data_IF_029670159223
#
_entry.id   IF_029670159223
#
_cell.length_a   1.000
_cell.length_b   1.000
_cell.length_c   1.000
_cell.angle_alpha   90.00
_cell.angle_beta   90.00
_cell.angle_gamma   90.00
#
_symmetry.space_group_name_H-M   'P 1'
#
loop_
_entity.id
_entity.type
_entity.pdbx_description
1 polymer ?
#
# COMPACT_ATOMS: atom_id res chain seq x y z
N UNK A 1 23.10 25.97 14.92
CA UNK A 1 21.77 26.01 15.59
C UNK A 1 21.03 25.26 15.31
N UNK A 2 21.20 24.46 14.51
CA UNK A 2 20.39 23.19 14.55
C UNK A 2 20.31 22.24 15.56
N UNK A 3 19.07 21.80 15.91
CA UNK A 3 19.26 20.45 17.12
C UNK A 3 18.37 19.54 16.25
N UNK A 4 19.33 18.26 16.59
CA UNK A 4 18.86 16.73 16.43
C UNK A 4 18.15 16.38 17.19
N UNK A 5 17.00 15.28 16.86
CA UNK A 5 16.43 14.73 17.59
C UNK A 5 17.17 14.14 18.98
N UNK A 6 18.25 13.01 19.01
CA UNK A 6 18.89 13.01 19.79
C UNK A 6 19.73 14.23 20.68
N UNK A 7 19.75 15.17 20.13
CA UNK A 7 20.45 16.44 21.20
C UNK A 7 19.04 17.63 21.89
N UNK A 8 17.77 16.61 21.96
CA UNK A 8 16.76 17.44 22.94
C UNK A 8 16.97 16.69 24.19
N UNK A 9 16.36 17.32 24.95
CA UNK A 9 16.28 16.84 26.31
C UNK A 9 15.02 15.70 26.32
N UNK A 10 15.28 14.75 27.38
CA UNK A 10 14.68 13.39 26.95
C UNK A 10 13.12 13.58 27.17
N UNK A 11 12.10 14.97 28.26
CA UNK A 11 10.78 15.10 28.41
C UNK A 11 10.27 15.84 26.63
N UNK A 12 11.44 16.10 26.02
CA UNK A 12 11.34 16.35 24.85
C UNK A 12 11.20 15.38 23.65
N UNK A 13 12.59 14.72 24.07
CA UNK A 13 12.50 12.90 23.03
C UNK A 13 11.36 12.63 23.14
N UNK A 14 10.40 12.51 24.37
CA UNK A 14 9.44 11.21 24.50
C UNK A 14 8.04 12.75 23.89
N UNK A 15 8.17 13.86 23.76
CA UNK A 15 6.59 14.44 23.28
C UNK A 15 6.91 14.46 21.80
N UNK A 16 8.39 14.20 21.20
CA UNK A 16 8.91 14.21 19.96
C UNK A 16 8.30 12.74 19.01
N UNK A 17 8.27 11.64 20.08
CA UNK A 17 7.90 10.36 19.75
C UNK A 17 6.65 10.15 18.95
N UNK A 18 5.80 10.85 20.64
CA UNK A 18 4.35 11.12 20.66
C UNK A 18 4.11 11.52 19.44
N UNK A 19 4.20 13.05 19.06
CA UNK A 19 3.94 13.41 18.00
C UNK A 19 3.89 12.65 16.80
N UNK A 20 5.37 11.89 16.54
CA UNK A 20 4.92 11.10 15.25
C UNK A 20 3.94 9.95 15.02
N UNK A 21 3.67 9.36 16.06
CA UNK A 21 2.76 8.43 16.72
C UNK A 21 1.35 9.06 16.16
N UNK A 22 0.93 10.19 17.00
CA UNK A 22 0.37 11.14 16.43
C UNK A 22 -0.13 11.27 14.92
N UNK A 23 0.90 11.85 14.66
CA UNK A 23 1.20 11.98 12.80
C UNK A 23 0.86 11.34 11.98
N UNK A 24 1.12 9.85 12.50
CA UNK A 24 0.55 8.29 11.94
C UNK A 24 -1.16 8.04 11.52
N UNK A 25 -1.30 8.54 12.76
CA UNK A 25 -2.56 8.12 13.24
C UNK A 25 -3.68 9.23 12.75
N UNK A 26 -3.11 10.22 11.78
CA UNK A 26 -3.49 11.68 11.30
C UNK A 26 -4.31 12.10 12.40
N UNK A 27 -4.09 12.46 13.63
CA UNK A 27 -4.67 13.09 14.62
C UNK A 27 -3.77 14.27 14.28
N UNK A 28 -3.86 15.36 13.67
CA UNK A 28 -3.28 16.65 13.69
C UNK A 28 -3.60 17.62 14.90
N UNK A 29 -4.68 17.57 15.64
CA UNK A 29 -4.43 18.51 16.81
C UNK A 29 -3.73 17.95 17.87
N UNK A 30 -3.61 16.96 17.82
CA UNK A 30 -2.77 16.46 19.11
C UNK A 30 -1.25 16.64 18.76
N UNK A 31 -1.25 16.21 17.71
CA UNK A 31 0.44 16.56 17.11
C UNK A 31 0.97 17.92 16.88
N UNK A 32 -0.12 19.27 16.86
CA UNK A 32 0.15 20.37 17.39
C UNK A 32 0.51 20.51 18.97
N UNK A 33 -0.36 19.90 19.32
CA UNK A 33 0.02 20.00 21.19
C UNK A 33 1.05 19.76 21.11
N UNK A 34 1.61 18.46 20.99
CA UNK A 34 2.86 17.99 21.11
C UNK A 34 4.13 18.78 20.49
N UNK A 35 4.08 19.40 19.65
CA UNK A 35 5.14 19.82 18.81
C UNK A 35 5.34 21.28 19.17
N UNK A 36 4.13 21.36 19.53
CA UNK A 36 4.67 23.47 19.73
C UNK A 36 5.11 23.77 21.03
N UNK A 37 5.26 23.05 21.98
CA UNK A 37 5.99 23.35 23.15
C UNK A 37 7.75 22.93 22.84
N UNK A 38 7.93 22.04 22.04
CA UNK A 38 9.31 21.63 21.59
C UNK A 38 9.84 22.51 20.84
N UNK A 39 8.82 23.11 19.62
CA UNK A 39 9.72 24.42 19.14
C UNK A 39 9.89 25.75 19.30
N UNK A 40 8.89 26.04 20.36
CA UNK A 40 8.97 27.33 21.44
C UNK A 40 10.37 27.46 22.23
N UNK A 41 10.71 26.05 22.99
CA UNK A 41 11.62 25.77 24.02
C UNK A 41 12.91 25.44 23.06
N UNK A 42 12.80 25.12 21.73
CA UNK A 42 14.01 24.73 21.07
C UNK A 42 14.05 25.03 19.38
N UNK A 43 14.47 26.59 19.35
CA UNK A 43 14.28 27.58 18.04
C UNK A 43 14.82 26.74 17.23
N UNK A 44 15.71 25.73 17.24
CA UNK A 44 16.76 25.24 16.25
C UNK A 44 16.03 23.52 16.11
N UNK A 45 15.64 23.61 16.67
CA UNK A 45 14.66 22.03 15.81
C UNK A 45 13.72 22.37 15.07
N UNK A 46 14.24 22.15 13.66
CA UNK A 46 13.52 22.07 12.42
C UNK A 46 12.95 21.26 12.01
N UNK A 47 13.59 19.60 12.33
CA UNK A 47 12.01 18.47 12.31
C UNK A 47 10.45 18.75 12.84
N UNK A 48 10.82 19.17 14.01
CA UNK A 48 9.67 19.85 14.79
C UNK A 48 8.53 20.92 14.46
N UNK A 49 9.51 21.62 13.43
CA UNK A 49 8.86 23.09 13.05
C UNK A 49 7.82 22.35 11.48
N UNK A 50 8.35 21.27 10.70
CA UNK A 50 7.91 20.70 9.71
C UNK A 50 7.32 19.81 9.94
N UNK A 51 7.07 19.50 10.92
CA UNK A 51 5.63 18.33 11.49
C UNK A 51 5.26 19.29 11.93
N UNK A 52 5.21 20.38 12.44
CA UNK A 52 4.06 21.42 13.45
C UNK A 52 3.41 22.26 12.39
N UNK A 53 4.50 22.80 11.09
CA UNK A 53 3.38 23.37 10.18
C UNK A 53 2.86 22.61 8.82
N UNK A 54 3.12 21.15 9.08
CA UNK A 54 2.29 20.26 8.37
C UNK A 54 0.85 20.11 8.83
N UNK A 55 0.77 19.84 10.09
CA UNK A 55 -0.12 19.76 10.97
C UNK A 55 -1.60 20.62 11.32
N UNK A 56 -0.66 21.78 11.35
CA UNK A 56 -1.39 23.05 11.55
C UNK A 56 -1.93 23.78 9.47
N UNK A 57 -1.24 22.85 8.61
CA UNK A 57 -1.54 23.59 7.34
C UNK A 57 -3.10 22.20 7.20
N UNK A 58 -3.27 20.98 7.90
CA UNK A 58 -4.09 19.93 7.80
C UNK A 58 -4.93 20.18 8.57
N UNK A 59 -4.94 21.21 9.64
CA UNK A 59 -6.20 21.66 10.38
C UNK A 59 -6.78 22.63 9.83
N UNK A 60 -5.90 23.33 8.83
CA UNK A 60 -6.93 24.88 8.18
C UNK A 60 -7.38 24.01 7.09
N UNK A 61 -7.47 23.05 6.51
CA UNK A 61 -7.71 22.96 5.20
C UNK A 61 -9.63 21.95 6.35
N UNK A 62 -9.45 20.92 6.72
CA UNK A 62 -10.67 20.32 7.29
C UNK A 62 -11.24 21.45 8.22
N UNK A 63 -10.86 22.56 8.13
CA UNK A 63 -12.02 23.64 8.95
C UNK A 63 -12.93 24.05 8.07
N UNK A 64 -12.63 24.13 6.57
CA UNK A 64 -13.42 25.15 5.74
C UNK A 64 -13.14 26.54 5.45
N UNK A 65 -13.50 27.10 4.26
CA UNK A 65 -13.15 28.18 4.22
C UNK A 65 -14.21 29.21 5.18
N UNK A 66 -14.31 28.91 6.51
CA UNK A 66 -14.89 29.49 7.86
C UNK A 66 -13.88 30.40 8.34
N UNK A 67 -12.50 30.50 8.62
CA UNK A 67 -11.85 31.73 8.83
C UNK A 67 -12.08 32.81 8.18
N UNK A 68 -13.10 33.44 8.32
CA UNK A 68 -13.17 34.71 8.62
C UNK A 68 -11.60 35.31 8.77
N UNK A 69 -11.28 36.35 7.69
CA UNK A 69 -10.49 37.62 7.99
C UNK A 69 -10.91 38.36 9.26
N UNK A 70 -10.01 38.28 10.15
CA UNK A 70 -10.41 38.56 12.00
C UNK A 70 -9.51 40.02 11.32
N UNK A 71 -10.18 41.16 10.67
CA UNK A 71 -9.98 42.39 10.25
C UNK A 71 -10.10 42.74 11.78
N UNK A 72 -9.06 42.69 13.19
CA UNK A 72 -9.07 43.04 14.22
C UNK A 72 -7.71 43.07 14.59
N UNK A 73 -6.41 43.74 13.89
CA UNK A 73 -5.17 43.96 14.47
C UNK A 73 -4.28 44.23 12.90
N UNK A 74 -4.41 45.00 12.41
CA UNK A 74 -4.23 46.12 12.60
C UNK A 74 -3.07 46.69 13.59
N UNK A 75 -1.69 45.66 13.88
CA UNK A 75 -1.07 45.63 14.79
C UNK A 75 0.01 44.84 13.70
N UNK A 76 0.97 44.92 13.09
CA UNK A 76 1.82 45.49 12.49
C UNK A 76 2.69 45.62 14.59
N UNK A 77 2.77 43.79 14.84
CA UNK A 77 3.54 44.40 16.17
C UNK A 77 4.59 45.32 16.58
N UNK A 78 4.08 46.07 17.61
CA UNK A 78 5.05 46.73 18.10
C UNK A 78 6.51 46.78 17.60
N UNK A 79 7.03 46.97 17.18
CA UNK A 79 8.94 46.92 17.21
C UNK A 79 9.31 47.41 18.65
N UNK A 80 8.84 46.69 20.08
CA UNK A 80 9.12 46.37 21.39
C UNK A 80 10.33 45.86 21.06
N UNK A 81 11.09 45.85 22.39
CA UNK A 81 12.52 45.53 22.92
C UNK A 81 12.06 43.23 22.99
N UNK A 82 11.68 42.88 22.65
CA UNK A 82 11.23 41.13 22.99
C UNK A 82 12.38 40.78 22.26
N UNK A 83 13.27 39.77 22.48
CA UNK A 83 14.00 38.67 21.73
C UNK A 83 13.24 38.30 20.80
N UNK A 84 14.37 38.21 19.49
CA UNK A 84 13.78 37.63 18.36
C UNK A 84 12.92 36.15 18.84
N UNK A 85 13.77 35.52 19.38
CA UNK A 85 12.98 33.76 19.26
C UNK A 85 11.73 33.66 20.64
N UNK A 86 11.78 34.74 21.44
CA UNK A 86 10.25 34.74 21.71
C UNK A 86 9.59 34.93 20.72
N UNK A 87 9.60 36.00 20.02
CA UNK A 87 8.51 36.99 18.87
C UNK A 87 8.60 35.11 18.10
N UNK A 88 9.25 34.94 17.45
CA UNK A 88 9.18 33.69 16.94
C UNK A 88 8.15 32.44 17.78
N UNK A 89 8.50 32.22 18.72
CA UNK A 89 7.58 30.99 19.52
C UNK A 89 5.95 31.91 19.69
N UNK A 90 5.72 33.33 19.87
CA UNK A 90 4.76 34.05 19.99
C UNK A 90 3.72 33.51 18.35
N UNK A 91 4.39 34.12 17.09
CA UNK A 91 4.47 33.55 15.80
C UNK A 91 3.83 31.98 15.78
N UNK A 92 4.46 31.26 16.23
CA UNK A 92 4.07 29.69 16.16
C UNK A 92 2.67 29.19 17.15
N UNK A 93 2.47 29.88 18.06
CA UNK A 93 1.37 30.11 19.30
C UNK A 93 0.39 30.41 18.77
N UNK A 94 0.45 31.72 17.97
CA UNK A 94 -0.70 32.66 17.99
C UNK A 94 -0.80 33.00 16.32
N UNK A 95 -0.07 32.87 15.86
CA UNK A 95 -0.43 33.13 13.77
C UNK A 95 -0.17 32.42 13.29
N UNK A 96 0.27 30.75 13.18
CA UNK A 96 0.78 29.58 12.06
C UNK A 96 -0.39 28.80 12.43
N UNK A 97 -0.75 28.33 13.52
CA UNK A 97 -1.81 27.56 14.08
C UNK A 97 -3.65 28.18 13.35
N UNK A 98 -3.19 29.00 12.94
CA UNK A 98 -4.76 29.93 12.41
C UNK A 98 -4.40 30.16 10.82
N UNK A 99 -2.85 31.11 10.40
CA UNK A 99 -2.65 31.02 9.10
C UNK A 99 -1.22 30.48 8.62
N UNK A 100 -1.03 29.01 8.25
CA UNK A 100 -0.10 28.44 8.56
C UNK A 100 0.83 29.28 7.32
N UNK A 101 0.08 29.45 6.25
CA UNK A 101 0.83 30.05 5.01
C UNK A 101 0.71 31.32 4.66
N UNK A 102 0.30 32.54 5.84
CA UNK A 102 -0.06 33.62 5.10
C UNK A 102 1.61 34.23 5.07
N UNK A 103 1.63 34.90 3.88
CA UNK A 103 3.05 35.97 3.02
C UNK A 103 3.24 36.89 4.30
N UNK A 104 2.37 37.45 4.98
CA UNK A 104 2.61 38.16 5.89
C UNK A 104 3.76 37.62 7.13
N UNK A 105 3.13 36.99 7.80
CA UNK A 105 3.95 36.30 8.94
C UNK A 105 5.05 35.30 8.59
N UNK A 106 4.85 34.60 7.72
CA UNK A 106 6.03 34.42 7.09
C UNK A 106 7.57 34.94 6.11
N UNK A 107 7.10 36.39 6.04
CA UNK A 107 8.06 36.91 5.83
C UNK A 107 8.79 37.67 7.16
N UNK A 108 8.28 37.55 7.83
CA UNK A 108 8.28 38.36 8.98
C UNK A 108 9.66 37.24 10.02
N UNK A 109 9.11 36.06 9.69
CA UNK A 109 9.85 34.81 10.49
C UNK A 109 10.62 34.85 9.70
N UNK A 110 10.84 34.89 8.59
CA UNK A 110 12.67 35.11 7.16
C UNK A 110 13.15 36.45 8.14
N UNK A 111 12.53 37.64 8.26
CA UNK A 111 13.34 38.86 8.99
C UNK A 111 14.00 38.78 10.33
N UNK A 112 13.10 37.82 11.00
CA UNK A 112 13.57 37.57 12.17
C UNK A 112 14.82 36.35 12.21
N UNK A 113 14.47 35.14 11.21
CA UNK A 113 15.60 34.29 11.08
C UNK A 113 16.84 34.71 10.36
N UNK A 114 16.64 35.91 9.63
CA UNK A 114 18.45 35.85 9.01
C UNK A 114 18.54 37.10 10.11
N UNK A 115 18.00 37.81 11.26
CA UNK A 115 18.40 38.90 12.09
C UNK A 115 18.99 37.49 12.89
N UNK A 116 19.10 36.73 13.04
CA UNK A 116 19.61 35.48 14.22
C UNK A 116 20.82 34.81 13.53
N UNK A 117 21.05 35.23 12.08
CA UNK A 117 21.88 34.57 11.56
C UNK A 117 21.57 32.68 11.17
N UNK A 118 20.26 32.65 11.00
CA UNK A 118 19.60 31.45 11.43
C UNK A 118 19.17 31.10 9.81
N UNK A 119 19.93 30.73 8.77
CA UNK A 119 19.49 30.55 7.37
C UNK A 119 18.29 29.23 7.29
N UNK A 120 18.60 28.19 7.79
CA UNK A 120 17.59 27.21 7.51
C UNK A 120 15.95 27.78 7.96
N UNK A 121 15.96 28.36 9.44
CA UNK A 121 14.88 28.59 9.16
C UNK A 121 14.54 29.51 8.39
N UNK A 122 15.11 30.36 8.10
CA UNK A 122 14.51 31.68 7.00
C UNK A 122 14.21 31.18 5.73
N UNK A 123 15.29 30.09 5.19
CA UNK A 123 14.71 29.10 4.20
C UNK A 123 12.94 28.50 4.08
N UNK A 124 12.95 27.99 5.40
CA UNK A 124 11.63 27.22 5.82
C UNK A 124 10.57 28.69 5.86
N UNK A 125 10.70 28.98 6.53
CA UNK A 125 9.35 30.07 6.14
C UNK A 125 9.20 30.71 4.47
N UNK A 126 10.01 30.57 3.75
CA UNK A 126 9.89 31.30 2.43
C UNK A 126 9.65 29.88 1.98
N UNK A 127 10.03 28.53 1.62
CA UNK A 127 9.46 27.21 1.62
C UNK A 127 7.63 27.09 1.98
N UNK A 128 7.67 27.57 3.02
CA UNK A 128 6.08 27.27 3.65
C UNK A 128 5.01 28.43 3.20
N UNK A 129 6.06 29.56 2.47
CA UNK A 129 5.05 30.55 1.73
C UNK A 129 4.64 29.88 0.20
N UNK A 130 5.69 29.35 -0.59
CA UNK A 130 6.13 28.25 -1.93
C UNK A 130 4.62 27.26 -1.72
N UNK A 131 4.79 26.45 -0.31
CA UNK A 131 3.90 25.21 -0.32
C UNK A 131 2.24 25.92 -0.46
N UNK A 132 2.00 26.99 0.09
CA UNK A 132 0.54 27.93 0.35
C UNK A 132 0.69 28.68 -0.99
N UNK A 133 1.34 29.45 -1.56
CA UNK A 133 1.56 30.12 -3.16
C UNK A 133 2.16 30.11 -3.92
N UNK A 134 2.13 28.63 -5.02
CA UNK A 134 2.55 28.13 -5.45
C UNK A 134 2.79 28.70 -7.13
N UNK A 135 1.90 30.18 -7.33
CA UNK A 135 1.95 31.00 -7.95
C UNK A 135 2.69 32.07 -7.76
N UNK A 136 3.23 32.17 -6.93
CA UNK A 136 3.85 33.34 -6.08
C UNK A 136 5.39 32.99 -6.91
N UNK A 137 6.08 33.85 -7.68
CA UNK A 137 7.16 33.28 -8.41
C UNK A 137 8.26 34.43 -8.33
N UNK A 138 7.29 35.82 -7.32
CA UNK A 138 8.69 36.79 -6.34
C UNK A 138 8.91 36.08 -5.12
N UNK A 139 8.22 35.05 -4.81
CA UNK A 139 8.91 34.80 -3.12
C UNK A 139 9.68 33.76 -4.03
N UNK A 140 9.56 32.67 -5.17
CA UNK A 140 9.97 31.58 -5.39
C UNK A 140 11.86 32.27 -5.77
N UNK A 141 12.28 33.22 -6.63
CA UNK A 141 12.88 34.08 -6.96
C UNK A 141 13.86 34.41 -5.38
N UNK A 142 12.99 34.96 -4.44
CA UNK A 142 14.08 35.06 -2.90
C UNK A 142 13.67 33.92 -2.51
N UNK A 143 13.35 32.91 -2.64
CA UNK A 143 13.74 31.36 -1.69
C UNK A 143 14.92 30.91 -2.40
N UNK A 144 15.00 31.08 -3.70
CA UNK A 144 16.51 30.67 -4.57
C UNK A 144 17.81 31.67 -4.50
N UNK A 145 16.96 33.04 -4.13
CA UNK A 145 18.49 33.99 -3.99
C UNK A 145 19.31 33.51 -2.75
N UNK A 146 18.25 33.49 -1.81
CA UNK A 146 18.60 32.89 -0.31
C UNK A 146 19.12 31.34 -0.11
N UNK A 147 18.82 30.14 -1.09
CA UNK A 147 20.14 29.52 -1.36
C UNK A 147 20.59 29.34 -1.91
N UNK A 148 21.16 30.57 -3.03
CA UNK A 148 22.62 30.53 -3.46
C UNK A 148 23.60 31.70 -2.73
N UNK A 149 22.91 32.52 -1.79
CA UNK A 149 23.69 32.97 -0.60
C UNK A 149 24.17 32.73 0.52
N UNK A 150 23.70 31.19 0.64
CA UNK A 150 24.04 29.95 1.46
C UNK A 150 24.88 29.03 0.58
N UNK A 151 24.93 28.97 0.11
CA UNK A 151 25.66 27.93 -0.40
C UNK A 151 24.79 26.61 -1.04
N UNK A 152 23.54 26.49 -0.80
CA UNK A 152 22.58 25.74 -1.33
C UNK A 152 21.89 25.65 -2.72
N UNK A 153 23.13 25.35 -3.79
CA UNK A 153 22.82 25.89 -5.31
C UNK A 153 21.77 24.50 -5.70
N UNK A 154 22.06 23.50 -5.35
CA UNK A 154 21.00 22.46 -5.67
C UNK A 154 19.21 22.55 -5.90
N UNK A 155 19.42 23.26 -4.25
CA UNK A 155 17.90 23.63 -3.63
C UNK A 155 17.37 24.90 -4.57
N UNK A 156 18.26 26.09 -5.11
CA UNK A 156 18.58 27.10 -5.99
C UNK A 156 18.06 26.70 -7.28
N UNK A 157 18.58 25.76 -7.74
CA UNK A 157 18.44 25.27 -9.27
C UNK A 157 17.13 24.78 -9.07
N UNK A 158 16.60 23.64 -8.20
CA UNK A 158 15.04 23.03 -8.05
C UNK A 158 14.17 24.37 -7.76
N UNK A 159 14.44 25.30 -7.24
CA UNK A 159 12.95 26.56 -6.98
C UNK A 159 13.19 27.29 -8.30
N UNK A 160 14.21 27.64 -8.96
CA UNK A 160 14.61 28.27 -10.26
C UNK A 160 13.25 27.14 -11.14
N UNK A 161 13.90 25.97 -11.55
CA UNK A 161 13.12 25.14 -12.09
C UNK A 161 11.25 25.31 -11.68
N UNK A 162 11.05 25.05 -10.65
CA UNK A 162 9.94 25.68 -10.42
C UNK A 162 8.93 26.81 -10.78
N UNK A 163 10.04 27.71 -10.70
CA UNK A 163 9.39 29.14 -11.36
C UNK A 163 9.43 28.93 -12.95
N UNK A 164 9.98 28.25 -13.59
CA UNK A 164 10.09 28.48 -15.50
C UNK A 164 9.10 27.31 -15.41
N UNK A 165 8.71 26.24 -14.69
CA UNK A 165 7.52 25.65 -15.25
C UNK A 165 6.23 26.52 -14.79
N UNK A 166 5.85 26.97 -14.10
CA UNK A 166 5.00 28.71 -14.08
C UNK A 166 5.34 29.20 -15.38
N UNK A 167 6.40 29.91 -15.58
CA UNK A 167 6.71 30.98 -16.28
C UNK A 167 7.91 30.54 -17.05
N UNK A 168 7.75 30.06 -18.55
CA UNK A 168 9.38 29.53 -18.93
C UNK A 168 10.12 30.73 -19.56
N UNK A 169 9.44 32.26 -19.69
CA UNK A 169 10.03 33.22 -20.53
C UNK A 169 10.30 34.20 -19.21
N UNK A 170 10.66 33.64 -18.04
CA UNK A 170 11.34 34.32 -16.80
C UNK A 170 12.89 34.39 -16.85
N UNK A 171 13.21 35.39 -17.98
CA UNK A 171 14.99 35.72 -17.48
C UNK A 171 15.68 35.56 -16.25
N UNK A 172 14.92 35.93 -15.45
CA UNK A 172 15.61 36.12 -14.20
C UNK A 172 16.02 34.51 -13.92
N UNK A 173 14.43 33.82 -14.01
CA UNK A 173 14.62 32.35 -13.57
C UNK A 173 15.73 31.62 -14.55
N UNK A 174 16.04 31.88 -15.79
CA UNK A 174 16.78 30.79 -16.93
C UNK A 174 18.23 31.24 -16.05
N UNK A 175 18.59 32.53 -16.17
CA UNK A 175 19.91 33.04 -15.81
C UNK A 175 19.80 32.61 -14.78
N UNK A 176 19.29 32.25 -13.89
CA UNK A 176 19.55 31.84 -12.07
C UNK A 176 19.33 30.14 -11.74
N UNK A 177 19.08 29.56 -12.59
CA UNK A 177 19.59 28.25 -12.80
C UNK A 177 20.36 27.56 -13.75
N UNK A 178 20.68 28.60 -14.41
CA UNK A 178 22.35 27.77 -15.83
C UNK A 178 23.59 28.62 -14.24
N UNK A 179 23.05 29.99 -13.59
CA UNK A 179 24.15 29.95 -12.26
C UNK A 179 24.47 29.39 -11.18
N UNK A 180 22.94 28.34 -10.65
CA UNK A 180 22.90 27.41 -9.73
C UNK A 180 23.47 26.31 -10.19
N UNK A 181 23.57 25.75 -11.33
CA UNK A 181 23.95 24.58 -12.23
C UNK A 181 25.83 24.70 -12.27
N UNK A 182 26.01 25.99 -12.55
CA UNK A 182 27.22 26.24 -12.39
C UNK A 182 28.29 26.12 -11.22
N UNK A 183 27.74 26.80 -10.32
CA UNK A 183 28.04 26.73 -8.63
C UNK A 183 28.12 25.34 -8.06
N UNK A 184 27.03 24.85 -8.12
CA UNK A 184 26.91 23.07 -8.29
C UNK A 184 28.23 22.24 -8.78
N UNK A 185 28.33 22.41 -9.96
CA UNK A 185 29.98 22.07 -10.51
C UNK A 185 31.20 22.35 -9.97
N UNK A 186 31.28 23.70 -9.56
CA UNK A 186 32.46 24.01 -8.72
C UNK A 186 32.32 23.65 -7.36
N UNK A 187 31.51 23.04 -6.77
CA UNK A 187 31.01 22.75 -5.39
C UNK A 187 31.62 21.77 -5.54
N UNK A 188 30.97 20.78 -6.44
CA UNK A 188 31.61 19.27 -6.93
C UNK A 188 33.25 19.25 -6.76
N UNK A 189 34.16 20.07 -7.91
CA UNK A 189 35.29 20.08 -8.14
C UNK A 189 36.37 20.52 -7.61
N UNK A 190 35.82 21.11 -5.68
CA UNK A 190 36.31 21.50 -4.61
C UNK A 190 36.66 20.49 -3.94
N UNK A 191 35.68 19.65 -3.63
CA UNK A 191 35.53 18.42 -2.76
C UNK A 191 37.11 17.27 -2.74
N UNK A 192 38.23 17.98 -2.70
CA UNK A 192 39.78 16.98 -2.84
C UNK A 192 40.68 17.47 -1.96
N UNK A 193 40.41 17.78 -0.41
CA UNK A 193 41.23 17.62 0.26
C UNK A 193 40.49 16.83 1.92
N UNK A 194 41.33 15.77 2.00
CA UNK A 194 41.96 14.28 3.01
C UNK A 194 40.59 15.03 4.29
N UNK A 195 40.39 15.29 4.84
CA UNK A 195 39.78 15.28 5.99
C UNK A 195 38.48 14.86 5.85
N UNK A 196 37.54 14.98 4.43
CA UNK A 196 35.94 15.08 4.84
C UNK A 196 35.76 13.87 3.50
N UNK A 197 36.43 13.32 2.91
CA UNK A 197 36.48 11.83 1.98
C UNK A 197 35.99 10.69 3.01
N UNK A 198 36.13 10.93 3.86
CA UNK A 198 34.84 9.86 4.84
C UNK A 198 33.62 10.37 5.27
N UNK A 199 33.66 11.54 5.58
CA UNK A 199 32.36 11.72 5.39
C UNK A 199 31.36 11.96 4.22
N UNK A 200 31.97 13.08 3.02
CA UNK A 200 31.74 12.90 2.09
C UNK A 200 31.40 11.41 1.27
N UNK A 201 32.08 10.26 1.48
CA UNK A 201 32.06 9.36 0.76
C UNK A 201 30.85 8.84 2.03
N UNK A 202 30.82 8.39 3.44
CA UNK A 202 29.34 8.14 4.23
C UNK A 202 28.24 9.03 3.53
N UNK A 203 28.65 9.80 3.39
CA UNK A 203 26.83 11.07 2.70
C UNK A 203 27.08 10.41 1.13
N UNK A 204 27.47 10.62 0.55
CA UNK A 204 27.13 10.13 -0.96
C UNK A 204 27.12 8.22 -0.93
N UNK A 205 27.43 7.60 -0.18
CA UNK A 205 27.20 6.28 0.25
C UNK A 205 25.34 6.06 0.71
N UNK A 206 25.57 7.10 1.27
CA UNK A 206 24.10 6.80 1.85
C UNK A 206 22.76 7.93 1.03
N UNK A 207 23.64 8.79 0.38
CA UNK A 207 22.53 9.30 -0.95
C UNK A 207 22.49 8.73 -2.18
N UNK A 208 23.69 8.13 -2.48
CA UNK A 208 23.31 6.89 -3.59
C UNK A 208 22.57 5.94 -2.85
N UNK A 209 22.69 5.62 -1.75
CA UNK A 209 21.82 3.98 -1.26
C UNK A 209 20.33 4.91 -1.42
N UNK A 210 20.04 5.83 -0.98
CA UNK A 210 18.51 7.00 -1.09
C UNK A 210 18.06 6.76 -2.13
N UNK A 211 18.81 7.07 -3.07
CA UNK A 211 18.45 6.93 -4.36
C UNK A 211 18.43 5.47 -5.12
N UNK A 212 18.86 4.76 -4.78
CA UNK A 212 18.93 3.47 -5.01
C UNK A 212 17.57 2.75 -4.66
N UNK A 213 17.26 3.29 -3.08
CA UNK A 213 15.52 2.65 -2.30
C UNK A 213 14.42 3.41 -3.35
N UNK A 214 14.96 4.45 -3.92
CA UNK A 214 13.85 5.37 -4.81
C UNK A 214 13.96 4.84 -6.29
N UNK A 215 14.71 3.98 -6.31
CA UNK A 215 14.83 3.33 -8.13
C UNK A 215 13.89 2.13 -8.39
N UNK A 216 12.57 2.71 -9.20
CA UNK A 216 11.93 1.74 -9.35
C UNK A 216 12.49 0.45 -9.89
N UNK A 217 13.44 0.30 -11.06
CA UNK A 217 14.02 -0.97 -11.35
C UNK A 217 15.45 -0.53 -11.75
N UNK A 218 15.95 -2.06 -10.14
CA UNK A 218 17.02 -1.95 -9.53
C UNK A 218 17.30 -3.40 -10.99
N UNK A 219 18.74 -3.52 -10.81
CA UNK A 219 19.87 -4.63 -11.60
C UNK A 219 19.51 -5.82 -10.37
N UNK A 220 19.70 -6.95 -10.66
CA UNK A 220 19.92 -8.44 -9.55
C UNK A 220 20.76 -7.37 -8.62
N UNK A 221 22.49 -7.61 -9.01
CA UNK A 221 23.65 -6.85 -8.27
C UNK A 221 23.13 -5.98 -8.01
N UNK A 222 22.83 -4.98 -8.24
CA UNK A 222 22.26 -3.52 -6.95
C UNK A 222 21.21 -4.14 -6.30
N UNK A 223 20.72 -5.03 -6.22
CA UNK A 223 19.23 -5.30 -4.93
C UNK A 223 20.41 -6.11 -4.28
N UNK A 224 21.28 -7.39 -4.72
CA UNK A 224 22.26 -8.23 -3.78
C UNK A 224 22.49 -7.12 -3.02
N UNK A 225 23.75 -6.32 -3.94
CA UNK A 225 24.73 -5.16 -3.02
C UNK A 225 23.97 -4.49 -1.73
N UNK A 226 22.99 -3.62 -2.09
CA UNK A 226 21.75 -3.17 -1.15
C UNK A 226 21.09 -3.92 -0.01
N UNK A 227 21.21 -5.17 -0.45
CA UNK A 227 21.01 -6.17 0.37
C UNK A 227 22.01 -6.25 1.63
N UNK A 228 23.42 -7.13 1.12
CA UNK A 228 24.46 -6.65 1.85
C UNK A 228 24.36 -5.84 3.22
N UNK A 229 24.33 -4.66 2.26
CA UNK A 229 24.63 -3.65 3.18
C UNK A 229 23.09 -3.24 4.13
N UNK A 230 21.97 -3.68 3.94
CA UNK A 230 21.08 -3.83 4.80
C UNK A 230 21.07 -5.06 5.68
N UNK A 231 21.86 -5.92 5.75
CA UNK A 231 22.48 -7.09 6.41
C UNK A 231 23.24 -6.76 7.72
N UNK A 232 24.33 -5.49 7.19
CA UNK A 232 25.22 -5.30 8.22
C UNK A 232 24.52 -3.88 8.96
N UNK A 233 23.51 -3.30 8.53
CA UNK A 233 22.85 -2.30 9.44
C UNK A 233 22.04 -2.99 10.33
N UNK A 234 21.43 -4.38 9.90
CA UNK A 234 20.77 -5.03 10.89
C UNK A 234 21.21 -5.64 11.53
N UNK A 235 22.68 -6.21 11.32
CA UNK A 235 23.49 -6.70 12.74
C UNK A 235 24.10 -5.71 13.40
N UNK A 236 23.62 -4.61 13.32
CA UNK A 236 24.10 -3.61 14.39
C UNK A 236 22.67 -3.56 15.02
N UNK A 237 21.62 -3.42 14.58
CA UNK A 237 20.21 -3.38 15.19
C UNK A 237 19.04 -4.21 14.53
N UNK A 238 19.25 -5.02 15.46
CA UNK A 238 18.33 -6.41 14.92
C UNK A 238 16.66 -5.95 15.11
N UNK A 239 16.67 -4.89 16.19
CA UNK A 239 15.22 -4.24 16.09
C UNK A 239 14.70 -3.57 15.37
N UNK A 240 15.14 -2.64 14.13
CA UNK A 240 14.83 -2.07 13.41
C UNK A 240 14.03 -2.51 12.39
N UNK A 241 12.45 -2.32 12.26
CA UNK A 241 11.53 -2.93 11.85
C UNK A 241 11.82 -2.41 10.11
N UNK A 242 12.30 -0.93 9.83
CA UNK A 242 12.30 -0.17 8.68
C UNK A 242 13.57 -1.33 7.90
N UNK A 243 14.67 -1.85 8.71
CA UNK A 243 15.95 -2.77 7.72
C UNK A 243 15.00 -3.82 7.66
N UNK A 244 14.59 -4.66 8.82
CA UNK A 244 13.67 -6.08 8.37
C UNK A 244 12.78 -5.98 7.46
N UNK A 245 11.72 -4.96 7.07
CA UNK A 245 10.94 -4.73 5.95
C UNK A 245 11.61 -4.52 4.79
N UNK A 246 12.80 -3.96 4.52
CA UNK A 246 13.13 -4.09 3.48
C UNK A 246 14.38 -4.78 3.17
N UNK A 247 14.73 -5.60 3.83
CA UNK A 247 15.29 -7.13 3.63
C UNK A 247 14.16 -7.94 3.37
N UNK A 248 13.19 -8.10 3.69
CA UNK A 248 11.68 -9.07 3.25
C UNK A 248 11.41 -8.92 1.84
N UNK A 249 11.40 -7.22 1.40
CA UNK A 249 11.31 -6.84 0.03
C UNK A 249 12.15 -6.87 -1.15
N UNK A 250 13.61 -6.99 -0.74
CA UNK A 250 14.97 -6.99 -1.35
C UNK A 250 14.67 -8.83 -1.31
N UNK A 251 14.61 -9.36 -0.87
CA UNK A 251 14.86 -10.90 -0.58
C UNK A 251 13.25 -11.15 -1.65
N UNK A 252 12.03 -10.92 -1.67
CA UNK A 252 11.29 -10.90 -2.49
C UNK A 252 11.54 -10.62 -3.86
N UNK A 253 12.24 -8.96 -4.15
CA UNK A 253 12.36 -8.99 -5.49
C UNK A 253 13.59 -9.41 -6.00
N UNK A 254 14.52 -10.53 -5.34
CA UNK A 254 15.05 -11.36 -5.49
C UNK A 254 15.01 -12.83 -5.94
N UNK A 255 13.61 -12.87 -5.40
CA UNK A 255 12.51 -14.35 -5.77
C UNK A 255 12.68 -15.30 -5.05
N UNK A 256 14.15 -15.24 -3.37
CA UNK A 256 13.73 -15.94 -2.82
C UNK A 256 13.01 -15.66 -1.86
N UNK A 257 11.79 -16.37 -2.10
CA UNK A 257 10.43 -15.90 -1.19
C UNK A 257 10.75 -16.73 0.00
N UNK A 258 10.88 -18.13 0.51
CA UNK A 258 11.61 -18.29 1.86
C UNK A 258 11.83 -17.14 2.84
N UNK A 259 13.20 -17.05 2.27
CA UNK A 259 13.69 -15.90 3.13
C UNK A 259 12.92 -14.45 3.53
N UNK A 260 12.65 -14.21 2.49
CA UNK A 260 10.99 -13.22 1.87
C UNK A 260 10.49 -13.32 3.37
N UNK A 261 9.56 -14.21 3.34
CA UNK A 261 8.69 -15.04 4.21
C UNK A 261 9.20 -14.52 5.55
N UNK A 262 10.15 -15.02 6.11
CA UNK A 262 10.60 -15.53 7.41
C UNK A 262 11.04 -13.51 7.96
N UNK A 263 11.44 -13.01 6.81
CA UNK A 263 11.21 -11.07 7.40
C UNK A 263 9.77 -10.81 7.42
N UNK A 264 9.41 -10.94 6.53
CA UNK A 264 7.66 -11.06 7.21
C UNK A 264 6.88 -10.86 7.94
N UNK A 265 7.35 -12.70 8.24
CA UNK A 265 6.53 -12.81 9.37
C UNK A 265 7.10 -12.03 11.33
N UNK A 266 8.42 -11.88 11.08
CA UNK A 266 9.32 -11.53 11.57
C UNK A 266 8.72 -9.98 12.18
N UNK A 267 9.06 -8.94 10.75
CA UNK A 267 8.49 -7.58 10.91
C UNK A 267 6.68 -7.80 11.70
N UNK A 268 6.01 -8.77 10.89
CA UNK A 268 4.58 -8.84 11.70
C UNK A 268 4.28 -8.72 13.11
N UNK A 269 5.36 -10.20 13.48
CA UNK A 269 5.71 -10.10 14.70
C UNK A 269 5.97 -8.83 15.55
N UNK A 270 6.95 -7.98 15.47
CA UNK A 270 7.35 -6.51 16.03
C UNK A 270 5.83 -5.81 15.66
N UNK A 271 5.38 -6.21 14.69
CA UNK A 271 3.63 -5.21 14.84
C UNK A 271 2.71 -5.99 14.46
N UNK A 272 1.84 -6.55 15.21
CA UNK A 272 0.69 -7.67 14.95
C UNK A 272 -0.48 -7.06 14.36
N UNK A 273 -0.64 -5.07 14.91
CA UNK A 273 -1.82 -4.65 13.95
C UNK A 273 -1.68 -4.30 12.86
N UNK A 274 -0.61 -4.66 12.13
CA UNK A 274 -0.38 -3.82 10.63
C UNK A 274 -1.09 -5.62 9.50
N UNK A 275 -2.16 -4.49 9.66
CA UNK A 275 -2.94 -5.68 8.23
C UNK A 275 -2.53 -5.75 7.19
N UNK A 276 -1.84 -4.51 6.94
CA UNK A 276 -0.84 -4.22 5.59
C UNK A 276 -0.04 -5.59 5.84
N UNK A 277 0.70 -5.78 6.36
CA UNK A 277 1.71 -6.72 6.41
C UNK A 277 1.50 -8.00 6.57
N UNK A 278 0.13 -8.48 7.60
CA UNK A 278 -0.66 -9.34 7.63
C UNK A 278 -0.81 -10.03 6.14
N UNK A 279 -1.19 -8.86 5.30
CA UNK A 279 -1.84 -9.36 4.33
C UNK A 279 -0.51 -9.96 3.09
N UNK A 280 0.53 -9.24 3.35
CA UNK A 280 1.76 -9.06 2.83
C UNK A 280 2.26 -10.90 2.92
N UNK A 281 2.10 -10.88 4.35
CA UNK A 281 2.72 -12.29 4.39
C UNK A 281 1.74 -13.10 4.04
N UNK A 282 0.19 -13.21 4.09
CA UNK A 282 -0.43 -14.66 3.36
C UNK A 282 0.03 -14.30 2.17
N UNK A 283 0.37 -13.02 1.47
CA UNK A 283 0.45 -13.12 -0.36
C UNK A 283 1.49 -13.96 -0.74
N UNK A 284 3.01 -14.07 0.29
CA UNK A 284 4.01 -14.01 0.12
C UNK A 284 4.35 -15.68 -0.23
N UNK A 285 3.20 -16.36 1.18
CA UNK A 285 3.01 -17.71 1.30
C UNK A 285 2.29 -18.11 0.44
N UNK A 286 1.25 -17.64 -0.16
CA UNK A 286 0.41 -18.30 -0.70
C UNK A 286 1.46 -18.67 -2.40
N UNK A 287 2.04 -17.71 -2.66
CA UNK A 287 3.19 -17.83 -4.09
C UNK A 287 4.30 -18.98 -3.54
N UNK A 288 4.78 -19.19 -2.48
CA UNK A 288 5.67 -20.26 -2.29
C UNK A 288 5.28 -21.54 -2.25
N UNK A 289 3.57 -21.73 -2.22
CA UNK A 289 2.70 -22.80 -2.00
C UNK A 289 2.30 -23.55 -3.03
N UNK A 290 2.40 -21.87 -3.82
CA UNK A 290 1.83 -22.55 -5.71
C UNK A 290 2.91 -22.99 -5.86
N UNK A 291 4.15 -22.46 -5.65
CA UNK A 291 5.45 -22.87 -6.85
C UNK A 291 5.67 -24.09 -5.81
N UNK A 292 5.35 -24.35 -4.77
CA UNK A 292 5.96 -26.00 -4.17
C UNK A 292 4.53 -26.67 -5.47
N UNK A 293 3.19 -26.83 -5.50
CA UNK A 293 2.38 -27.20 -6.13
C UNK A 293 2.62 -27.41 -7.00
N UNK A 294 3.01 -26.51 -8.19
CA UNK A 294 3.55 -26.98 -9.67
C UNK A 294 4.73 -27.44 -9.88
N UNK A 295 5.68 -27.78 -8.89
CA UNK A 295 7.24 -28.22 -9.01
C UNK A 295 6.52 -29.76 -8.82
N UNK A 296 5.92 -30.30 -7.82
CA UNK A 296 5.42 -31.52 -7.07
C UNK A 296 4.29 -32.02 -8.78
N UNK A 297 3.42 -31.48 -8.81
CA UNK A 297 2.60 -31.84 -10.07
C UNK A 297 3.71 -31.96 -11.67
N UNK A 298 4.74 -31.22 -11.62
CA UNK A 298 5.40 -31.36 -13.12
C UNK A 298 6.30 -32.32 -12.49
N UNK A 299 6.40 -32.85 -10.99
CA UNK A 299 7.31 -34.35 -11.20
C UNK A 299 6.31 -35.30 -11.31
N UNK A 300 5.36 -35.35 -10.86
CA UNK A 300 3.80 -36.14 -11.42
C UNK A 300 3.73 -36.89 -12.63
N UNK A 301 3.87 -35.63 -13.44
CA UNK A 301 3.75 -35.56 -14.78
C UNK A 301 4.32 -36.11 -15.61
N UNK A 302 5.89 -36.27 -15.18
CA UNK A 302 7.20 -36.71 -15.42
C UNK A 302 7.78 -37.93 -15.10
N UNK A 303 7.23 -38.07 -14.08
CA UNK A 303 7.42 -39.27 -13.88
C UNK A 303 5.71 -40.39 -12.69
N UNK A 304 5.29 -40.90 -13.59
CA UNK A 304 3.76 -41.04 -12.97
C UNK A 304 3.90 -42.37 -12.00
N UNK A 305 5.21 -43.08 -12.24
CA UNK A 305 5.44 -44.58 -11.15
C UNK A 305 6.38 -44.18 -10.28
N UNK A 306 6.75 -42.69 -10.04
CA UNK A 306 7.99 -42.94 -8.83
C UNK A 306 7.56 -42.76 -7.47
N UNK A 307 8.00 -43.58 -6.66
CA UNK A 307 7.80 -44.31 -6.03
C UNK A 307 7.34 -43.26 -4.68
N UNK A 308 7.45 -41.83 -4.83
CA UNK A 308 6.91 -40.49 -3.59
C UNK A 308 5.84 -40.13 -4.26
N UNK A 309 4.96 -40.34 -5.30
CA UNK A 309 4.17 -39.69 -5.63
C UNK A 309 3.02 -39.81 -4.98
N UNK A 310 2.86 -40.58 -3.72
CA UNK A 310 1.69 -40.77 -3.08
C UNK A 310 1.99 -39.43 -1.79
N UNK A 311 2.64 -39.67 -1.56
CA UNK A 311 3.31 -38.35 -0.63
C UNK A 311 3.49 -36.90 -1.04
N UNK A 312 3.57 -36.85 -2.45
CA UNK A 312 3.35 -35.40 -3.07
C UNK A 312 1.90 -35.21 -3.40
N UNK A 313 1.22 -36.16 -3.61
CA UNK A 313 -0.50 -35.96 -3.95
C UNK A 313 -0.63 -35.63 -2.14
N UNK A 314 -0.66 -36.21 -1.39
CA UNK A 314 -0.76 -36.58 0.04
C UNK A 314 -0.12 -34.72 0.70
N UNK A 315 0.35 -34.01 -0.20
CA UNK A 315 1.46 -32.74 0.61
C UNK A 315 0.72 -31.84 -0.31
N UNK A 316 -0.17 -31.98 -1.97
CA UNK A 316 -0.33 -30.87 -2.25
C UNK A 316 -2.14 -30.93 -1.92
N UNK A 317 -2.25 -31.97 -1.50
CA UNK A 317 -3.57 -31.97 -0.62
C UNK A 317 -3.94 -31.55 0.65
N UNK A 318 -2.58 -31.71 1.54
CA UNK A 318 -2.49 -30.53 2.77
C UNK A 318 -2.33 -29.52 2.55
N UNK A 319 -1.46 -29.03 1.21
CA UNK A 319 -1.53 -27.15 1.05
C UNK A 319 -2.81 -26.28 0.73
N UNK A 320 -3.74 -27.32 -0.13
CA UNK A 320 -5.21 -27.28 -0.30
C UNK A 320 -5.85 -26.99 0.90
N UNK A 321 -5.82 -28.14 1.57
CA UNK A 321 -6.84 -28.12 2.83
C UNK A 321 -6.53 -27.02 3.35
N UNK A 322 -5.55 -26.56 3.73
CA UNK A 322 -4.74 -25.41 4.56
C UNK A 322 -5.69 -24.27 4.43
N UNK A 323 -5.02 -23.85 2.98
CA UNK A 323 -5.57 -22.48 2.63
C UNK A 323 -7.06 -22.82 2.54
N UNK A 324 -7.26 -23.55 2.06
CA UNK A 324 -8.90 -23.68 2.47
C UNK A 324 -9.77 -23.31 3.80
N UNK A 325 -9.18 -24.28 4.76
CA UNK A 325 -9.29 -23.56 6.18
C UNK A 325 -9.51 -22.37 6.43
N UNK A 326 -8.56 -21.50 6.03
CA UNK A 326 -9.41 -19.69 6.48
C UNK A 326 -10.24 -19.37 5.93
N UNK A 327 -10.65 -19.85 4.61
CA UNK A 327 -11.02 -19.08 4.06
C UNK A 327 -13.03 -19.38 4.42
N UNK A 328 -13.34 -21.40 5.01
CA UNK A 328 -14.09 -21.76 5.85
C UNK A 328 -14.24 -21.42 6.87
N UNK A 329 -12.98 -20.55 7.97
CA UNK A 329 -12.86 -20.53 8.75
C UNK A 329 -13.79 -18.77 8.97
N UNK A 330 -13.39 -18.12 8.02
CA UNK A 330 -13.98 -16.38 7.72
C UNK A 330 -15.94 -17.02 7.26
N UNK A 331 -15.98 -17.49 6.80
CA UNK A 331 -16.90 -17.94 6.23
C UNK A 331 -17.92 -18.75 7.29
N UNK A 332 -17.49 -19.53 8.32
CA UNK A 332 -18.51 -20.02 8.88
C UNK A 332 -18.79 -18.51 10.47
N UNK A 333 -17.40 -17.79 10.54
CA UNK A 333 -17.92 -17.02 11.43
C UNK A 333 -18.80 -15.72 10.90
N UNK A 334 -18.89 -15.63 9.24
CA UNK A 334 -20.01 -14.78 9.11
C UNK A 334 -21.34 -15.63 9.36
N UNK A 335 -21.61 -16.76 9.03
CA UNK A 335 -22.77 -17.78 9.55
C UNK A 335 -22.59 -17.80 10.95
N UNK A 336 -21.94 -17.90 11.84
CA UNK A 336 -22.40 -17.63 13.32
C UNK A 336 -22.54 -16.58 13.51
N UNK A 337 -22.60 -15.18 12.90
CA UNK A 337 -22.81 -13.68 12.90
C UNK A 337 -24.30 -13.44 12.78
N UNK A 338 -24.95 -14.18 11.61
CA UNK A 338 -26.10 -14.10 11.02
C UNK A 338 -26.93 -15.65 10.49
N UNK A 339 -27.15 -16.34 11.17
CA UNK A 339 -27.24 -17.86 10.84
C UNK A 339 -28.60 -17.62 9.88
N UNK A 340 -29.16 -17.39 10.25
CA UNK A 340 -30.71 -17.29 9.62
C UNK A 340 -30.66 -16.60 8.01
N UNK A 341 -29.14 -15.66 7.29
CA UNK A 341 -29.16 -15.18 6.40
C UNK A 341 -28.35 -16.26 5.90
N UNK A 342 -29.76 -16.44 4.42
CA UNK A 342 -29.26 -17.66 3.53
C UNK A 342 -28.07 -17.31 2.68
N UNK A 343 -27.97 -15.68 2.50
CA UNK A 343 -26.58 -15.76 1.20
C UNK A 343 -25.23 -15.77 1.75
N UNK A 344 -25.19 -15.91 3.12
CA UNK A 344 -23.74 -16.64 3.93
C UNK A 344 -23.66 -18.05 4.17
N UNK A 345 -24.59 -18.54 4.02
CA UNK A 345 -24.39 -20.02 4.13
C UNK A 345 -24.35 -20.76 2.83
N UNK A 346 -25.27 -19.73 2.07
CA UNK A 346 -24.63 -20.15 0.41
C UNK A 346 -23.01 -19.79 0.67
N UNK A 347 -22.94 -18.71 0.82
CA UNK A 347 -21.05 -18.85 0.59
C UNK A 347 -20.37 -19.43 1.14
N UNK A 348 -20.73 -19.92 2.84
CA UNK A 348 -20.02 -21.33 3.32
C UNK A 348 -20.46 -22.71 2.45
N UNK A 349 -21.30 -22.80 2.00
CA UNK A 349 -21.27 -24.59 0.93
C UNK A 349 -20.46 -24.20 0.04
N UNK A 350 -20.00 -23.02 -0.86
CA UNK A 350 -19.34 -22.66 -2.01
C UNK A 350 -17.85 -22.85 -1.25
N UNK A 351 -17.44 -22.07 -0.40
CA UNK A 351 -16.37 -22.56 0.28
C UNK A 351 -15.76 -23.82 0.94
N UNK A 352 -16.73 -24.51 1.10
CA UNK A 352 -16.83 -26.01 1.20
C UNK A 352 -16.89 -26.68 0.03
N UNK A 353 -17.94 -26.59 -1.14
CA UNK A 353 -17.27 -27.33 -2.55
C UNK A 353 -15.56 -27.04 -2.77
N UNK A 354 -15.27 -25.77 -3.03
CA UNK A 354 -14.06 -25.57 -3.20
C UNK A 354 -13.28 -25.80 -2.68
N UNK A 355 -12.73 -26.21 -1.52
CA UNK A 355 -12.37 -26.94 -0.83
C UNK A 355 -12.47 -28.14 -1.01
N UNK A 356 -12.83 -28.87 -1.67
CA UNK A 356 -13.46 -30.61 -2.26
C UNK A 356 -14.26 -31.28 -0.74
N UNK A 357 -15.05 -30.31 0.39
CA UNK A 357 -15.49 -30.63 1.21
C UNK A 357 -16.76 -30.70 1.00
N UNK A 358 -17.08 -32.04 0.19
CA UNK A 358 -18.63 -31.54 -0.26
C UNK A 358 -19.32 -32.17 0.67
N UNK A 359 -19.43 -33.20 1.49
CA UNK A 359 -20.28 -33.60 2.53
C UNK A 359 -20.16 -32.57 3.40
N UNK A 360 -19.81 -31.53 3.87
CA UNK A 360 -19.97 -30.26 4.59
C UNK A 360 -20.78 -29.45 3.81
N UNK A 361 -20.54 -28.82 2.43
CA UNK A 361 -21.13 -28.05 1.57
C UNK A 361 -22.66 -28.43 1.62
N UNK A 362 -22.99 -29.77 1.33
CA UNK A 362 -24.04 -30.42 1.30
C UNK A 362 -25.53 -29.38 1.90
N UNK A 363 -25.53 -29.42 3.13
CA UNK A 363 -26.38 -28.82 4.70
C UNK A 363 -26.15 -27.53 4.57
N UNK A 364 -25.41 -26.64 4.00
CA UNK A 364 -25.50 -25.61 4.23
C UNK A 364 -25.99 -24.96 2.50
N UNK A 365 -25.56 -25.44 1.50
CA UNK A 365 -26.48 -25.39 0.24
C UNK A 365 -28.11 -25.61 0.11
N UNK A 366 -28.01 -26.85 1.07
CA UNK A 366 -29.47 -27.39 1.42
C UNK A 366 -30.28 -26.32 2.11
N UNK A 367 -29.96 -25.52 3.01
CA UNK A 367 -30.28 -24.46 3.83
C UNK A 367 -30.27 -22.97 2.40
N UNK A 368 -29.48 -22.74 1.87
CA UNK A 368 -29.42 -21.68 0.70
C UNK A 368 -30.75 -22.06 -0.35
N UNK A 369 -30.88 -23.19 -0.61
CA UNK A 369 -32.09 -23.56 -1.44
C UNK A 369 -33.47 -22.56 -1.31
N UNK A 370 -33.42 -22.60 0.00
CA UNK A 370 -35.14 -22.09 0.51
C UNK A 370 -35.33 -20.74 0.29
N UNK A 371 -33.60 -20.03 -0.03
CA UNK A 371 -34.15 -18.65 -0.69
C UNK A 371 -34.80 -18.37 -2.64
N UNK A 372 -35.68 -17.81 -2.66
CA UNK A 372 -35.73 -17.68 -4.18
C UNK A 372 -34.89 -17.47 -4.60
N UNK A 373 -34.60 -16.09 -4.58
CA UNK A 373 -33.04 -15.31 -5.32
C UNK A 373 -31.75 -16.43 -5.41
N UNK A 374 -31.70 -17.59 -4.61
CA UNK A 374 -30.43 -17.99 -4.30
C UNK A 374 -30.59 -19.77 -4.58
N UNK A 375 -32.12 -19.67 -4.60
CA UNK A 375 -32.45 -21.28 -5.15
C UNK A 375 -31.61 -21.84 -5.88
N UNK A 376 -31.89 -21.54 -7.54
CA UNK A 376 -31.07 -22.18 -8.78
C UNK A 376 -29.82 -22.59 -8.29
N UNK A 377 -28.74 -21.13 -8.17
CA UNK A 377 -27.54 -21.53 -7.67
C UNK A 377 -27.01 -22.48 -6.76
N UNK A 378 -27.77 -22.53 -5.77
CA UNK A 378 -27.69 -23.29 -4.54
C UNK A 378 -28.09 -24.93 -5.34
N UNK A 379 -29.31 -24.61 -6.20
CA UNK A 379 -29.32 -26.18 -6.42
C UNK A 379 -28.13 -26.85 -7.77
N UNK A 380 -27.94 -25.85 -8.27
CA UNK A 380 -26.44 -25.96 -8.89
C UNK A 380 -25.53 -26.89 -8.55
N UNK A 381 -25.21 -26.11 -7.34
CA UNK A 381 -24.03 -26.40 -6.39
C UNK A 381 -24.03 -27.31 -5.64
N UNK A 382 -25.58 -27.82 -5.30
CA UNK A 382 -25.59 -29.44 -4.69
C UNK A 382 -25.66 -30.11 -6.06
N UNK A 383 -26.03 -29.99 -6.81
CA UNK A 383 -25.87 -30.88 -7.87
C UNK A 383 -24.45 -31.97 -8.51
N UNK A 384 -23.61 -30.42 -8.66
CA UNK A 384 -21.84 -30.10 -8.64
C UNK A 384 -21.99 -31.46 -7.33
N UNK A 385 -22.18 -31.22 -6.06
CA UNK A 385 -21.49 -31.70 -4.86
C UNK A 385 -21.89 -33.21 -4.92
N UNK A 386 -22.89 -33.72 -5.39
CA UNK A 386 -23.16 -35.09 -5.60
C UNK A 386 -22.28 -35.77 -6.64
N UNK A 387 -22.49 -35.02 -7.67
CA UNK A 387 -21.75 -35.75 -8.84
C UNK A 387 -20.19 -35.93 -8.57
N UNK A 388 -19.57 -35.09 -7.97
CA UNK A 388 -17.90 -35.29 -7.14
C UNK A 388 -17.89 -35.78 -5.98
N UNK A 389 -19.34 -36.77 -5.87
CA UNK A 389 -19.17 -37.57 -4.32
C UNK A 389 -19.72 -39.35 -5.25
N UNK A 390 -19.72 -39.28 -6.95
CA UNK A 390 -20.47 -40.27 -7.68
C UNK A 390 -21.36 -40.62 -7.41
N UNK A 391 -22.72 -39.81 -7.04
CA UNK A 391 -23.59 -40.08 -6.60
C UNK A 391 -24.82 -39.13 -7.51
N UNK A 392 -24.49 -40.01 -9.16
CA UNK A 392 -25.02 -39.18 -10.38
C UNK A 392 -26.51 -39.09 -10.19
N UNK A 393 -27.10 -40.25 -9.75
CA UNK A 393 -28.59 -40.38 -9.65
C UNK A 393 -29.18 -39.27 -9.19
N UNK A 394 -28.65 -38.52 -7.96
CA UNK A 394 -29.03 -37.42 -7.04
C UNK A 394 -28.46 -36.27 -7.69
N UNK A 395 -27.36 -36.57 -8.40
CA UNK A 395 -26.90 -34.69 -9.09
C UNK A 395 -27.61 -34.89 -10.32
N UNK A 396 -28.37 -35.46 -11.19
CA UNK A 396 -29.22 -35.52 -12.30
C UNK A 396 -30.69 -35.08 -11.84
N UNK A 397 -31.21 -35.65 -10.52
CA UNK A 397 -32.09 -34.90 -10.29
C UNK A 397 -32.20 -33.69 -9.66
N UNK A 398 -31.23 -33.29 -8.93
CA UNK A 398 -31.10 -31.71 -8.61
C UNK A 398 -31.45 -30.93 -9.91
N UNK A 399 -30.53 -31.44 -11.06
CA UNK A 399 -30.18 -30.74 -12.32
C UNK A 399 -31.58 -30.52 -12.49
N UNK A 400 -32.43 -31.85 -13.05
CA UNK A 400 -33.48 -31.46 -13.43
C UNK A 400 -34.66 -30.30 -12.58
N UNK A 401 -34.30 -30.92 -11.70
CA UNK A 401 -35.30 -29.72 -10.28
C UNK A 401 -35.36 -28.29 -10.79
N UNK A 402 -33.68 -28.00 -11.12
CA UNK A 402 -33.54 -26.44 -11.39
C UNK A 402 -34.26 -26.02 -12.38
N UNK A 403 -34.03 -26.77 -13.67
CA UNK A 403 -34.63 -26.76 -14.92
C UNK A 403 -35.76 -26.47 -14.84
N UNK A 404 -36.90 -27.08 -14.06
CA UNK A 404 -38.27 -27.14 -14.01
C UNK A 404 -38.50 -25.24 -13.56
N UNK A 405 -38.00 -24.70 -13.23
CA UNK A 405 -37.73 -23.68 -12.57
C UNK A 405 -36.56 -22.29 -13.66
N UNK A 406 -36.12 -22.74 -14.30
CA UNK A 406 -35.53 -21.79 -15.40
C UNK A 406 -36.60 -21.93 -16.98
N UNK A 407 -36.84 -20.68 -16.52
CA UNK A 407 -37.69 -20.78 -18.04
C UNK A 407 -36.92 -19.88 -19.22
N UNK A 408 -36.11 -19.20 -18.63
CA UNK A 408 -35.36 -18.54 -19.68
C UNK A 408 -33.96 -18.98 -20.31
N UNK A 409 -33.80 -19.56 -21.51
CA UNK A 409 -32.48 -20.15 -21.74
C UNK A 409 -30.89 -18.91 -21.51
N UNK A 410 -30.98 -18.82 -20.42
CA UNK A 410 -30.00 -17.58 -19.78
C UNK A 410 -28.69 -18.09 -19.60
N UNK A 411 -27.21 -17.64 -19.49
CA UNK A 411 -26.27 -18.32 -18.92
C UNK A 411 -26.33 -19.84 -17.70
N UNK A 412 -27.42 -19.13 -17.13
CA UNK A 412 -27.60 -20.37 -16.13
C UNK A 412 -28.13 -21.50 -16.58
N UNK A 413 -29.34 -21.20 -17.07
CA UNK A 413 -30.15 -22.45 -17.18
C UNK A 413 -29.03 -23.86 -18.25
N UNK A 414 -28.54 -22.81 -19.40
CA UNK A 414 -27.16 -23.28 -20.53
C UNK A 414 -25.75 -24.01 -19.10
N UNK A 415 -25.83 -23.91 -18.59
CA UNK A 415 -24.89 -24.08 -17.67
C UNK A 415 -25.72 -25.82 -16.64
N UNK A 416 -26.70 -25.42 -16.46
CA UNK A 416 -27.08 -26.45 -15.82
C UNK A 416 -27.53 -27.95 -17.01
N UNK A 417 -28.20 -27.60 -17.95
CA UNK A 417 -28.21 -28.31 -19.27
C UNK A 417 -26.79 -29.06 -19.45
N UNK A 418 -26.12 -28.08 -19.30
CA UNK A 418 -24.59 -29.11 -19.58
C UNK A 418 -23.66 -29.68 -18.81
N UNK A 419 -23.93 -29.57 -16.97
CA UNK A 419 -24.13 -30.52 -16.31
C UNK A 419 -24.70 -31.88 -16.11
N UNK A 420 -25.74 -31.69 -16.15
CA UNK A 420 -26.99 -32.28 -16.79
C UNK A 420 -26.28 -33.61 -17.35
N UNK A 421 -25.82 -32.88 -19.06
CA UNK A 421 -25.46 -33.84 -20.03
C UNK A 421 -24.46 -34.11 -18.98
N UNK A 422 -23.20 -33.67 -18.74
CA UNK A 422 -21.89 -34.53 -18.24
C UNK A 422 -22.40 -35.77 -16.99
N UNK A 423 -23.40 -35.23 -16.46
CA UNK A 423 -23.93 -36.41 -15.52
C UNK A 423 -24.49 -37.94 -15.96
N UNK A 424 -25.96 -37.51 -16.80
CA UNK A 424 -26.38 -38.40 -18.15
C UNK A 424 -25.47 -39.20 -18.85
N UNK A 425 -24.42 -38.43 -19.35
CA UNK A 425 -23.30 -39.44 -19.64
C UNK A 425 -22.38 -39.96 -18.57
N UNK A 426 -22.39 -40.00 -17.54
CA UNK A 426 -21.58 -40.97 -16.31
C UNK A 426 -22.95 -41.94 -15.73
N UNK A 427 -23.79 -41.75 -16.29
CA UNK A 427 -24.90 -42.89 -16.26
C UNK A 427 -24.95 -43.86 -17.50
N UNK A 428 -24.55 -43.20 -18.37
CA UNK A 428 -24.89 -44.25 -19.28
C UNK A 428 -26.42 -44.16 -19.92
N UNK A 429 -26.18 -43.00 -19.44
CA UNK A 429 -28.25 -42.04 -20.17
C UNK A 429 -27.94 -41.37 -21.52
N UNK A 430 -27.73 -42.50 -22.67
CA UNK A 430 -27.22 -41.55 -23.73
C UNK A 430 -28.58 -40.65 -24.43
N UNK A 431 -29.82 -41.02 -24.10
CA UNK A 431 -30.86 -40.06 -24.56
C UNK A 431 -30.85 -38.86 -23.96
N UNK A 432 -30.61 -38.90 -22.67
CA UNK A 432 -31.07 -37.74 -21.79
C UNK A 432 -29.76 -36.70 -22.06
N UNK A 433 -28.56 -37.32 -22.01
CA UNK A 433 -27.30 -36.64 -22.59
C UNK A 433 -27.49 -35.66 -24.05
N UNK A 434 -27.86 -36.45 -25.08
CA UNK A 434 -28.23 -35.97 -26.14
C UNK A 434 -29.34 -35.01 -26.25
N UNK A 435 -30.31 -35.58 -25.58
CA UNK A 435 -30.98 -34.41 -24.81
C UNK A 435 -31.02 -32.76 -24.47
N UNK A 436 -30.01 -32.68 -23.44
CA UNK A 436 -29.82 -31.81 -22.90
C UNK A 436 -28.43 -30.43 -23.77
N UNK A 437 -28.02 -31.66 -24.59
CA UNK A 437 -26.97 -30.80 -25.54
C UNK A 437 -27.62 -30.49 -26.39
N UNK A 438 -28.53 -30.89 -26.86
CA UNK A 438 -29.36 -30.20 -28.39
C UNK A 438 -30.48 -29.03 -27.84
N UNK A 439 -30.73 -29.07 -26.63
CA UNK A 439 -31.50 -27.75 -26.31
C UNK A 439 -30.27 -26.53 -26.37
N UNK A 440 -29.48 -26.73 -25.59
CA UNK A 440 -28.01 -25.96 -25.50
C UNK A 440 -27.58 -25.65 -26.61
N UNK A 441 -27.88 -26.54 -27.96
CA UNK A 441 -26.82 -25.96 -29.51
C UNK A 441 -28.00 -25.73 -30.32
N UNK A 442 -29.11 -25.67 -29.77
CA UNK A 442 -30.74 -25.10 -30.38
C UNK A 442 -30.24 -23.09 -30.27
N UNK A 443 -29.84 -23.10 -29.28
CA UNK A 443 -29.94 -21.68 -28.33
C UNK A 443 -28.73 -21.61 -28.63
N UNK A 444 -27.88 -22.09 -28.15
CA UNK A 444 -26.07 -21.30 -28.39
C UNK A 444 -25.16 -22.10 -29.18
N UNK A 445 -25.17 -22.57 -30.82
CA UNK A 445 -24.40 -23.43 -31.28
C UNK A 445 -22.63 -22.60 -30.47
N UNK A 446 -22.03 -22.01 -29.95
CA UNK A 446 -20.83 -21.43 -29.42
C UNK A 446 -20.66 -22.07 -28.17
N UNK A 447 -21.34 -22.49 -27.35
CA UNK A 447 -21.17 -22.66 -25.89
C UNK A 447 -20.29 -23.93 -25.80
N UNK A 448 -19.11 -23.88 -25.47
CA UNK A 448 -18.24 -24.54 -25.10
C UNK A 448 -18.03 -25.92 -26.03
N UNK A 449 -17.85 -27.05 -25.59
CA UNK A 449 -17.83 -28.31 -26.90
C UNK A 449 -19.06 -28.51 -27.12
N UNK A 450 -20.51 -27.89 -26.82
CA UNK A 450 -21.71 -28.88 -27.27
C UNK A 450 -21.83 -29.23 -29.15
N UNK A 451 -21.20 -28.28 -29.65
CA UNK A 451 -21.60 -28.34 -31.24
C UNK A 451 -20.73 -29.33 -31.75
N UNK A 452 -19.36 -29.63 -31.17
CA UNK A 452 -18.83 -31.08 -31.03
C UNK A 452 -19.31 -32.27 -31.17
N UNK A 453 -20.02 -32.24 -29.71
CA UNK A 453 -20.55 -33.37 -29.17
C UNK A 453 -21.93 -33.89 -29.72
N UNK A 454 -22.59 -32.77 -30.28
CA UNK A 454 -23.96 -33.69 -30.59
C UNK A 454 -23.63 -33.54 -32.23
N UNK A 455 -22.70 -33.09 -32.91
CA UNK A 455 -22.65 -33.17 -34.25
C UNK A 455 -21.94 -34.78 -34.70
N UNK A 456 -20.84 -35.13 -33.68
CA UNK A 456 -20.17 -36.23 -33.53
C UNK A 456 -21.25 -37.81 -33.25
N UNK A 457 -22.51 -37.01 -32.58
CA UNK A 457 -23.38 -38.32 -32.32
C UNK A 457 -24.52 -38.56 -33.67
N UNK A 458 -24.11 -37.80 -35.01
CA UNK A 458 -24.60 -38.10 -36.30
C UNK A 458 -23.48 -38.56 -37.19
N UNK A 459 -22.53 -39.14 -36.45
CA UNK A 459 -21.19 -39.48 -37.33
C UNK A 459 -21.43 -40.61 -37.04
#
# INVERSE_FOLDING_TARGET
MIVSETELDPKFQNLWKKSLLAAEQRNWDYVVSLTLPIVKEVPGFMDGRVLLRRAEGQRAKTAGKKFFSFSGGGGLFKSGKKDPVEQIADMEENVFQSDPYGIPANQQLYDLAMKMHFPDLAAFALETIKEGHPENTKIMHKLADHYMAHEQPEKAGDTYRSILKADPRDMAAIKGEKDAAARMSIQRQGWGSDGDFRKSMKNADEAAELEMLQKQGMTKEQMEALLAKTIDQYNADQSNIILVKRMADLYEKLDDLPTALSFFDYAFQLNPGDVSMQRKVEMVRDKIQDREIEQMEAAIESDPDAPDIEDKRARIAAIRQERSAVVIGEAKARVERNPTDKQVRFDLGQAFFNAGMFTEAIPELQQAKSNPHLRNKAILMLGRCFERKNMNDLAKGAFQDALKELAIMDSTKKEVLYELAMVCEKLNDREGYLEALKEIYNADYGYKDVAKRVESSYS
#
